data_IF_412908376928
#
_entry.id   IF_412908376928
#
_cell.length_a   1.000
_cell.length_b   1.000
_cell.length_c   1.000
_cell.angle_alpha   90.00
_cell.angle_beta   90.00
_cell.angle_gamma   90.00
#
_symmetry.space_group_name_H-M   'P 1'
#
loop_
_entity.id
_entity.type
_entity.pdbx_description
1 polymer ?
#
# COMPACT_ATOMS: atom_id res chain seq x y z
N UNK A 1 -17.03 -11.86 3.16
CA UNK A 1 -16.23 -11.47 4.36
C UNK A 1 -15.69 -9.81 3.63
N UNK A 2 -16.22 -8.95 5.23
CA UNK A 2 -15.82 -7.66 4.65
C UNK A 2 -14.25 -7.00 4.70
N UNK A 3 -13.87 -5.77 4.11
CA UNK A 3 -12.28 -5.59 4.05
C UNK A 3 -12.07 -5.34 5.27
N UNK A 4 -10.38 -5.46 6.39
CA UNK A 4 -10.71 -5.03 7.67
C UNK A 4 -9.20 -4.42 7.62
N UNK A 5 -8.70 -3.56 8.50
CA UNK A 5 -7.35 -3.11 8.45
C UNK A 5 -6.74 -3.56 9.49
N UNK A 6 -5.43 -3.76 9.12
CA UNK A 6 -4.31 -4.54 10.25
C UNK A 6 -3.29 -3.27 10.25
N UNK A 7 -2.58 -3.11 11.50
CA UNK A 7 -1.51 -2.09 11.54
C UNK A 7 -0.37 -2.75 12.32
N UNK A 8 1.00 -2.67 11.10
CA UNK A 8 2.22 -2.69 11.55
C UNK A 8 2.92 -1.84 12.40
N UNK A 9 3.08 -1.59 13.52
CA UNK A 9 4.47 -1.07 14.18
C UNK A 9 5.70 -1.29 13.60
N UNK A 10 6.27 -0.32 13.08
CA UNK A 10 7.97 -0.87 12.35
C UNK A 10 9.24 -1.25 13.81
N UNK A 11 8.58 -1.82 14.45
CA UNK A 11 9.52 -2.69 15.57
C UNK A 11 10.35 -3.81 15.52
N UNK A 12 11.53 -3.72 14.92
CA UNK A 12 12.48 -4.95 14.74
C UNK A 12 12.29 -6.11 16.09
N UNK A 13 10.94 -6.62 16.95
CA UNK A 13 11.63 -7.49 17.77
C UNK A 13 10.83 -8.77 17.22
N UNK A 14 12.05 -9.70 17.28
CA UNK A 14 11.99 -11.38 17.46
C UNK A 14 11.02 -11.83 18.49
N UNK A 15 10.04 -12.08 18.28
CA UNK A 15 9.39 -12.68 18.94
C UNK A 15 8.80 -14.19 18.44
N UNK A 16 9.44 -15.05 19.26
CA UNK A 16 9.30 -16.49 18.79
C UNK A 16 7.71 -16.79 19.12
N UNK A 17 7.02 -17.87 18.72
CA UNK A 17 5.92 -18.62 19.16
C UNK A 17 4.83 -18.25 19.49
N UNK A 18 3.79 -18.57 18.13
CA UNK A 18 2.53 -19.09 18.09
C UNK A 18 2.34 -20.18 17.27
N UNK A 19 1.97 -21.38 17.42
CA UNK A 19 1.83 -22.27 16.71
C UNK A 19 0.37 -22.24 15.76
N UNK A 20 0.54 -22.68 14.73
CA UNK A 20 -0.90 -22.99 13.57
C UNK A 20 -1.14 -23.99 13.06
N UNK A 21 -2.38 -24.95 13.77
CA UNK A 21 -2.68 -26.02 13.04
C UNK A 21 -2.57 -26.06 11.81
N UNK A 22 -1.96 -27.44 11.43
CA UNK A 22 -1.79 -27.97 9.88
C UNK A 22 -3.25 -27.82 8.91
N UNK A 23 -3.03 -27.61 8.02
CA UNK A 23 -4.16 -28.63 6.92
C UNK A 23 -3.68 -27.90 5.35
N UNK A 24 -2.54 -28.81 5.04
CA UNK A 24 -2.30 -28.52 3.25
C UNK A 24 -1.26 -27.54 2.87
N UNK A 25 -0.12 -28.17 2.69
CA UNK A 25 0.99 -28.04 1.63
C UNK A 25 1.47 -26.62 1.68
N UNK A 26 2.70 -26.61 2.73
CA UNK A 26 3.85 -25.93 2.87
C UNK A 26 4.65 -25.73 1.94
N UNK A 27 5.01 -24.61 1.07
CA UNK A 27 6.04 -23.76 0.81
C UNK A 27 6.29 -22.84 1.26
N UNK A 28 6.88 -22.40 2.50
CA UNK A 28 7.25 -21.45 3.02
C UNK A 28 7.95 -20.44 1.91
N UNK A 29 7.43 -19.73 1.46
CA UNK A 29 8.28 -18.33 0.60
C UNK A 29 8.70 -17.44 2.38
N UNK A 30 10.02 -17.56 2.43
CA UNK A 30 10.74 -16.68 2.80
C UNK A 30 10.47 -15.36 2.25
N UNK A 31 9.39 -14.18 2.61
CA UNK A 31 9.11 -13.38 2.14
C UNK A 31 10.35 -12.02 3.00
N UNK A 32 10.81 -11.88 2.10
CA UNK A 32 11.80 -10.70 2.05
C UNK A 32 10.71 -9.61 2.03
N UNK A 33 11.40 -8.73 2.69
CA UNK A 33 10.37 -8.01 3.00
C UNK A 33 11.02 -6.37 1.82
N UNK A 34 11.09 -6.98 0.33
CA UNK A 34 11.79 -5.99 -0.41
C UNK A 34 9.96 -5.68 -0.50
N UNK A 35 9.62 -4.64 0.13
CA UNK A 35 8.08 -3.39 0.05
C UNK A 35 8.88 -2.76 -1.09
N UNK A 36 7.79 -2.43 -2.24
CA UNK A 36 7.96 -1.92 -3.53
C UNK A 36 8.51 -0.33 -3.08
N UNK A 37 9.80 -0.06 -2.43
CA UNK A 37 10.91 0.90 -3.42
C UNK A 37 11.42 0.51 -4.57
N UNK A 38 11.69 1.95 -4.57
CA UNK A 38 12.38 1.90 -6.27
C UNK A 38 13.48 1.01 -6.36
N UNK A 39 14.04 0.14 -5.15
CA UNK A 39 15.14 -0.82 -4.99
C UNK A 39 14.58 -2.46 -5.82
N UNK A 40 13.53 -2.55 -6.06
CA UNK A 40 12.51 -3.35 -6.30
C UNK A 40 12.58 -3.33 -7.76
N UNK A 41 13.06 -4.80 -8.26
CA UNK A 41 12.87 -4.90 -10.01
C UNK A 41 11.68 -4.93 -10.60
N UNK A 42 10.61 -5.35 -9.82
CA UNK A 42 8.99 -4.93 -10.65
C UNK A 42 8.26 -3.44 -10.11
N UNK A 43 8.92 -2.67 -10.40
CA UNK A 43 8.09 -1.22 -10.15
C UNK A 43 7.17 -0.87 -10.97
N UNK A 44 6.68 -1.13 -12.55
CA UNK A 44 5.32 -1.05 -13.04
C UNK A 44 4.64 -2.06 -13.12
N UNK A 45 3.27 -1.81 -13.79
CA UNK A 45 2.43 -3.13 -14.28
C UNK A 45 2.66 -4.00 -15.51
N UNK A 46 3.51 -3.55 -16.69
CA UNK A 46 3.85 -3.81 -17.95
C UNK A 46 5.18 -5.49 -17.45
N UNK A 47 6.10 -5.08 -16.46
CA UNK A 47 7.23 -5.57 -15.85
C UNK A 47 6.76 -6.61 -15.35
N UNK A 48 5.66 -6.22 -14.15
CA UNK A 48 4.97 -7.41 -13.55
C UNK A 48 4.52 -8.61 -14.07
N UNK A 49 3.84 -8.12 -15.17
CA UNK A 49 3.23 -9.05 -15.57
C UNK A 49 3.86 -9.87 -16.60
N UNK A 50 5.03 -9.00 -17.37
CA UNK A 50 5.70 -9.97 -18.54
C UNK A 50 6.51 -10.42 -17.39
N UNK A 51 7.15 -10.64 -16.06
CA UNK A 51 7.60 -11.29 -15.52
C UNK A 51 6.55 -12.65 -15.26
N UNK A 52 5.66 -12.36 -14.64
CA UNK A 52 4.47 -13.59 -14.30
C UNK A 52 4.01 -14.67 -15.53
N UNK A 53 4.14 -13.99 -16.75
CA UNK A 53 3.93 -14.51 -17.92
C UNK A 53 5.32 -15.61 -17.93
N UNK A 54 6.12 -15.39 -17.81
CA UNK A 54 7.62 -15.90 -17.41
C UNK A 54 8.13 -17.24 -16.88
N UNK A 55 7.11 -16.94 -15.44
CA UNK A 55 7.17 -17.71 -14.00
C UNK A 55 6.40 -18.46 -13.88
N UNK A 56 4.68 -17.92 -13.80
CA UNK A 56 3.53 -18.61 -13.49
C UNK A 56 3.24 -17.48 -12.51
N UNK A 57 1.79 -17.64 -12.45
CA UNK A 57 1.03 -16.93 -11.49
C UNK A 57 1.17 -17.20 -10.09
N UNK A 58 2.41 -17.58 -9.64
CA UNK A 58 2.78 -17.64 -8.45
C UNK A 58 3.25 -16.23 -7.96
N UNK A 59 3.31 -15.24 -8.59
CA UNK A 59 4.10 -13.92 -7.97
C UNK A 59 2.81 -13.33 -8.53
N UNK A 60 2.67 -12.39 -7.30
CA UNK A 60 1.55 -11.05 -7.36
C UNK A 60 1.94 -9.82 -6.81
N UNK A 61 1.59 -9.28 -6.92
CA UNK A 61 1.78 -7.39 -6.31
C UNK A 61 1.13 -7.27 -4.47
N UNK A 62 1.88 -6.80 -3.98
CA UNK A 62 1.51 -6.01 -2.95
C UNK A 62 1.10 -4.68 -3.41
N UNK A 63 0.14 -3.94 -3.51
CA UNK A 63 0.54 -2.52 -4.30
C UNK A 63 -0.16 -1.69 -2.85
N UNK A 64 0.86 -0.75 -2.93
CA UNK A 64 0.90 0.77 -2.14
C UNK A 64 0.81 1.65 -2.93
N UNK A 65 0.09 3.14 -2.62
CA UNK A 65 -0.46 3.77 -3.76
C UNK A 65 0.67 5.02 -3.70
N UNK A 66 1.78 4.97 -2.65
CA UNK A 66 3.00 6.24 -2.59
C UNK A 66 3.59 5.88 -3.62
N UNK A 67 4.03 5.37 -4.21
CA UNK A 67 5.31 5.24 -4.92
C UNK A 67 4.82 5.02 -6.62
N UNK A 68 3.41 4.99 -6.82
CA UNK A 68 2.09 5.17 -7.77
C UNK A 68 2.33 6.55 -8.33
N UNK A 69 1.87 7.41 -7.43
CA UNK A 69 1.86 8.82 -7.22
C UNK A 69 2.90 9.86 -7.98
N UNK A 70 4.33 9.62 -7.25
CA UNK A 70 5.54 9.88 -7.47
C UNK A 70 6.04 9.38 -9.00
N UNK A 71 5.66 8.58 -9.74
CA UNK A 71 5.74 7.34 -10.72
C UNK A 71 4.41 8.37 -11.88
N UNK A 72 3.75 9.04 -11.66
CA UNK A 72 2.24 9.64 -11.90
C UNK A 72 1.67 8.51 -12.95
N UNK A 73 1.90 7.44 -11.87
CA UNK A 73 0.77 6.34 -12.21
C UNK A 73 -0.19 6.03 -11.43
N UNK A 74 -1.93 5.93 -12.12
CA UNK A 74 -3.19 6.37 -10.96
C UNK A 74 -3.12 4.82 -10.42
N UNK A 75 -3.54 4.93 -9.03
CA UNK A 75 -3.57 3.59 -8.03
C UNK A 75 -4.76 2.61 -8.58
N UNK A 76 -5.53 3.09 -9.01
CA UNK A 76 -7.26 2.46 -9.33
C UNK A 76 -6.82 1.85 -10.76
N UNK A 77 -6.34 2.68 -11.85
CA UNK A 77 -6.29 2.09 -12.91
C UNK A 77 -4.81 0.73 -12.74
N UNK A 78 -3.95 1.10 -11.96
CA UNK A 78 -2.53 0.09 -11.70
C UNK A 78 -3.39 -1.45 -11.18
N UNK A 79 -4.05 -1.35 -10.42
CA UNK A 79 -5.27 -2.21 -9.10
C UNK A 79 -5.57 -3.17 -10.44
N UNK A 80 -6.95 -2.04 -11.18
CA UNK A 80 -7.65 -2.90 -12.28
C UNK A 80 -6.79 -3.61 -13.41
N UNK A 81 -5.56 -3.37 -13.63
CA UNK A 81 -5.08 -3.56 -14.83
C UNK A 81 -3.95 -4.96 -14.00
N UNK A 82 -3.42 -4.99 -12.84
CA UNK A 82 -3.09 -5.76 -12.38
C UNK A 82 -3.99 -7.04 -12.02
N UNK A 83 -5.28 -6.53 -11.76
CA UNK A 83 -6.40 -7.67 -11.77
C UNK A 83 -6.00 -8.74 -10.57
N UNK A 84 -6.47 -9.77 -11.15
CA UNK A 84 -6.17 -11.10 -10.13
C UNK A 84 -4.54 -11.22 -9.94
N UNK A 85 -3.87 -10.34 -10.08
CA UNK A 85 -2.32 -10.42 -9.61
C UNK A 85 -2.09 -9.63 -8.64
N UNK A 86 -3.00 -9.08 -7.87
CA UNK A 86 -3.08 -8.36 -6.63
C UNK A 86 -3.76 -9.33 -6.07
N UNK A 87 -2.03 -9.21 -4.67
CA UNK A 87 -2.55 -10.18 -3.65
C UNK A 87 -2.60 -9.54 -2.02
N UNK A 88 -2.39 -8.36 -1.60
CA UNK A 88 -2.20 -8.08 -0.81
C UNK A 88 -2.26 -5.89 -1.14
N UNK A 89 -2.69 -5.33 -0.51
CA UNK A 89 -2.51 -4.07 -0.32
C UNK A 89 -1.78 -3.26 1.05
N UNK A 90 -0.77 -2.34 0.61
CA UNK A 90 -0.08 -1.43 2.13
C UNK A 90 -0.63 0.04 1.65
N UNK A 91 -1.90 0.37 2.28
CA UNK A 91 -2.17 1.74 2.57
C UNK A 91 -0.57 2.79 2.91
N UNK A 92 -0.22 3.20 2.03
CA UNK A 92 0.45 5.00 2.21
C UNK A 92 -0.35 5.61 1.52
N UNK A 93 0.45 7.22 2.26
CA UNK A 93 0.10 8.48 1.59
C UNK A 93 1.43 9.17 1.25
N UNK A 94 1.52 10.16 0.30
CA UNK A 94 1.99 10.80 -0.51
C UNK A 94 2.11 12.25 -0.51
N UNK A 95 2.67 12.95 -0.28
CA UNK A 95 2.24 14.56 -1.13
C UNK A 95 3.12 15.17 -2.22
N UNK A 96 3.07 15.33 -2.60
CA UNK A 96 3.74 15.90 -4.08
C UNK A 96 4.42 17.40 -4.08
N UNK A 97 5.50 17.69 -3.91
CA UNK A 97 5.84 19.70 -3.73
C UNK A 97 5.59 20.03 -5.41
N UNK A 98 4.89 20.57 -5.73
CA UNK A 98 5.24 20.61 -7.58
C UNK A 98 6.74 21.80 -7.73
N UNK A 99 6.83 22.89 -6.78
CA UNK A 99 8.12 23.80 -6.66
C UNK A 99 9.70 22.75 -6.79
N UNK A 100 9.56 21.76 -5.54
CA UNK A 100 10.32 20.97 -5.44
C UNK A 100 10.51 20.23 -6.58
N UNK A 101 9.14 19.74 -7.05
CA UNK A 101 9.26 18.59 -8.22
C UNK A 101 10.10 18.84 -9.43
N UNK A 102 9.36 20.14 -10.22
CA UNK A 102 9.97 20.99 -11.46
C UNK A 102 11.65 21.23 -10.97
N UNK A 103 12.42 21.48 -9.77
CA UNK A 103 13.62 21.28 -9.67
C UNK A 103 14.41 19.93 -9.66
N UNK A 104 14.36 19.26 -8.67
CA UNK A 104 14.87 17.72 -8.33
C UNK A 104 14.16 16.56 -9.28
N UNK A 105 12.85 16.46 -9.79
CA UNK A 105 12.42 15.61 -10.31
C UNK A 105 12.07 14.79 -9.62
N UNK A 106 11.48 13.78 -9.50
CA UNK A 106 10.73 12.56 -8.68
C UNK A 106 11.82 11.86 -8.01
N UNK A 107 13.10 11.32 -8.85
CA UNK A 107 14.01 10.67 -8.32
C UNK A 107 14.95 11.70 -7.71
N UNK A 108 14.26 12.54 -6.76
CA UNK A 108 15.12 13.48 -5.70
C UNK A 108 16.01 12.72 -4.62
N UNK A 109 17.71 13.15 -5.02
CA UNK A 109 18.52 12.31 -4.02
C UNK A 109 18.11 13.24 -2.80
N UNK A 110 17.78 14.49 -2.60
CA UNK A 110 17.98 14.66 -1.07
C UNK A 110 17.03 13.89 -0.11
N UNK A 111 18.80 14.02 1.53
CA UNK A 111 17.82 13.06 2.49
C UNK A 111 16.46 13.30 3.11
N UNK A 112 15.94 12.45 3.28
CA UNK A 112 14.70 12.44 4.49
C UNK A 112 14.97 12.85 5.09
N UNK A 113 16.33 13.35 5.85
CA UNK A 113 16.49 13.83 7.27
C UNK A 113 15.69 15.72 6.92
N UNK A 114 15.68 16.23 5.90
CA UNK A 114 15.31 17.20 5.58
C UNK A 114 14.20 17.20 4.70
N UNK A 115 12.93 16.80 5.32
CA UNK A 115 11.79 16.61 4.87
C UNK A 115 11.09 17.82 4.01
N UNK A 116 11.70 18.98 4.29
CA UNK A 116 10.93 20.17 3.81
C UNK A 116 11.57 20.17 2.29
N UNK A 117 12.92 20.12 1.94
CA UNK A 117 13.39 20.74 1.25
C UNK A 117 12.84 19.12 -0.20
N UNK A 118 12.62 18.26 -0.05
CA UNK A 118 12.54 17.59 -0.87
C UNK A 118 11.14 17.62 -2.03
N UNK A 119 11.41 16.86 -3.27
CA UNK A 119 9.93 16.73 -4.36
C UNK A 119 9.20 15.60 -3.83
N UNK A 120 8.95 15.31 -2.82
CA UNK A 120 8.22 14.32 -2.16
C UNK A 120 8.14 13.88 -0.93
N UNK A 121 7.00 13.68 -0.08
CA UNK A 121 7.01 12.77 1.25
C UNK A 121 6.10 11.97 1.36
N UNK A 122 6.24 10.88 2.30
CA UNK A 122 5.71 9.73 3.00
C UNK A 122 4.73 10.58 4.10
N UNK A 123 3.01 10.71 3.64
CA UNK A 123 2.14 11.03 4.58
C UNK A 123 1.67 10.47 5.04
N UNK A 124 0.74 10.71 6.45
CA UNK A 124 -0.23 9.69 7.10
C UNK A 124 -1.30 9.78 6.18
N UNK A 125 -1.72 8.76 6.05
CA UNK A 125 -3.37 8.37 5.23
C UNK A 125 -4.18 9.73 5.88
N UNK A 126 -4.72 10.26 5.12
CA UNK A 126 -5.54 11.35 5.22
C UNK A 126 -5.44 12.52 4.84
N UNK A 127 -3.26 12.85 5.06
CA UNK A 127 -2.83 13.99 4.85
C UNK A 127 -2.71 14.35 3.07
N UNK A 128 -2.46 13.37 2.81
CA UNK A 128 -1.91 13.46 1.28
C UNK A 128 -2.89 13.86 0.39
N UNK A 129 -3.95 12.52 0.14
CA UNK A 129 -4.81 12.86 -1.04
C UNK A 129 -6.48 12.47 -0.64
N UNK A 130 -7.23 12.85 -1.47
CA UNK A 130 -8.56 12.60 -0.99
C UNK A 130 -9.40 11.69 -0.33
N UNK A 131 -10.26 12.10 0.09
CA UNK A 131 -11.40 10.31 0.91
C UNK A 131 -11.89 10.19 -0.75
N UNK A 132 -12.34 10.86 -1.67
CA UNK A 132 -12.76 10.54 -2.57
C UNK A 132 -11.67 9.05 -3.24
N UNK A 133 -10.49 9.70 -3.28
CA UNK A 133 -9.13 9.02 -3.92
C UNK A 133 -8.98 7.75 -3.29
N UNK A 134 -9.27 7.81 -1.90
CA UNK A 134 -9.29 7.01 -0.93
C UNK A 134 -10.17 5.23 -1.21
N UNK A 135 -11.39 6.39 -1.09
CA UNK A 135 -12.68 5.62 -1.31
C UNK A 135 -12.52 4.59 -2.74
N UNK A 136 -11.71 5.19 -3.57
CA UNK A 136 -12.18 5.07 -5.54
C UNK A 136 -10.63 3.53 -5.29
N UNK A 137 -9.72 3.88 -4.44
CA UNK A 137 -8.38 2.90 -4.43
C UNK A 137 -8.81 1.57 -3.87
N UNK A 138 -9.88 1.64 -2.73
CA UNK A 138 -10.34 0.95 -1.80
C UNK A 138 -11.38 -0.22 -2.71
N UNK A 139 -12.28 0.51 -3.35
CA UNK A 139 -13.13 -0.04 -4.75
C UNK A 139 -12.62 -0.06 -5.21
N UNK A 140 -11.28 -0.25 -6.33
CA UNK A 140 -10.83 -1.02 -7.05
C UNK A 140 -10.18 -2.29 -6.73
N UNK A 141 -9.62 -2.46 -5.59
CA UNK A 141 -8.82 -3.97 -4.55
C UNK A 141 -10.27 -4.84 -4.54
N UNK A 142 -11.08 -4.30 -4.19
CA UNK A 142 -12.72 -5.08 -4.27
C UNK A 142 -13.17 -5.78 -5.13
N UNK A 143 -13.12 -4.90 -6.61
CA UNK A 143 -13.46 -5.00 -7.49
C UNK A 143 -12.39 -6.35 -8.36
N UNK A 144 -11.02 -6.59 -8.17
CA UNK A 144 -10.22 -7.10 -8.43
C UNK A 144 -10.24 -8.71 -7.47
N UNK A 145 -11.28 -8.76 -6.61
CA UNK A 145 -11.16 -9.89 -5.23
C UNK A 145 -10.11 -9.76 -4.25
N UNK A 146 -9.04 -8.49 -4.16
CA UNK A 146 -8.81 -8.17 -3.35
C UNK A 146 -9.57 -7.95 -1.85
N UNK A 147 -10.02 -8.52 -0.81
CA UNK A 147 -11.02 -7.87 0.00
C UNK A 147 -11.23 -8.31 1.55
N UNK A 148 -9.85 -8.70 1.80
CA UNK A 148 -9.70 -9.32 3.33
C UNK A 148 -8.73 -8.25 4.03
N UNK A 149 -7.66 -8.35 4.69
CA UNK A 149 -6.80 -7.31 5.12
C UNK A 149 -6.22 -6.36 4.06
N UNK A 150 -6.46 -4.97 4.61
CA UNK A 150 -5.04 -4.00 4.22
C UNK A 150 -4.62 -3.45 5.50
N UNK A 151 -3.07 -3.41 5.17
CA UNK A 151 -2.28 -2.91 5.81
C UNK A 151 -1.85 -1.91 5.43
N UNK A 152 -2.23 -0.87 6.97
CA UNK A 152 -0.98 0.67 7.12
C UNK A 152 0.05 0.45 7.26
N UNK A 153 0.93 1.33 6.50
CA UNK A 153 2.40 1.54 6.60
C UNK A 153 2.40 3.05 6.78
N UNK A 154 2.66 3.21 8.14
CA UNK A 154 2.85 4.82 7.91
C UNK A 154 4.25 5.35 8.56
N UNK A 155 4.43 6.13 7.37
CA UNK A 155 5.97 7.34 7.29
C UNK A 155 6.26 8.15 6.96
N UNK A 156 5.53 8.82 8.11
CA UNK A 156 5.19 10.71 7.52
C UNK A 156 6.46 10.92 8.55
N UNK A 157 7.16 11.93 8.06
CA UNK A 157 8.06 12.36 8.58
C UNK A 157 7.51 13.69 9.69
N UNK A 158 6.36 14.62 9.38
CA UNK A 158 5.92 15.30 10.23
C UNK A 158 5.44 14.95 11.34
N UNK A 159 4.55 14.13 11.70
CA UNK A 159 3.94 13.46 12.65
C UNK A 159 4.61 12.29 13.16
N UNK A 160 4.53 12.49 14.98
CA UNK A 160 5.18 11.29 15.70
C UNK A 160 4.38 9.96 14.76
N UNK A 161 5.05 8.94 15.25
CA UNK A 161 4.96 7.91 14.23
C UNK A 161 3.59 7.22 14.68
N UNK A 162 3.13 7.09 16.04
CA UNK A 162 2.17 6.89 16.76
C UNK A 162 0.72 7.24 16.43
N UNK A 163 0.94 8.56 16.78
CA UNK A 163 -0.21 9.80 15.94
C UNK A 163 -0.29 9.38 15.21
N UNK A 164 0.55 9.45 13.78
CA UNK A 164 0.44 9.14 12.09
C UNK A 164 -0.28 7.56 12.36
N UNK A 165 0.07 6.66 13.10
CA UNK A 165 -0.48 5.54 12.92
C UNK A 165 -2.34 5.67 13.38
N UNK A 166 -2.52 5.98 14.32
CA UNK A 166 -3.52 6.39 14.87
C UNK A 166 -4.44 6.62 14.41
N UNK A 167 -3.95 7.88 13.57
CA UNK A 167 -4.77 8.92 12.52
C UNK A 167 -5.24 8.28 10.97
N UNK A 168 -3.97 7.35 10.74
CA UNK A 168 -4.25 6.56 9.43
C UNK A 168 -5.13 5.22 9.71
N UNK A 169 -5.42 4.71 10.62
CA UNK A 169 -6.42 3.90 11.34
C UNK A 169 -7.79 4.15 11.37
N UNK A 170 -8.11 5.75 12.03
CA UNK A 170 -9.28 6.37 11.94
C UNK A 170 -9.88 6.49 10.89
N UNK A 171 -8.70 7.24 9.96
CA UNK A 171 -9.29 7.47 9.01
C UNK A 171 -9.79 6.74 8.04
N UNK A 172 -9.32 5.21 7.85
CA UNK A 172 -9.43 3.66 6.79
C UNK A 172 -10.63 3.28 7.50
N UNK A 173 -10.75 3.00 9.02
CA UNK A 173 -11.86 2.57 9.91
C UNK A 173 -13.16 3.27 9.37
N UNK A 174 -13.02 4.81 9.69
CA UNK A 174 -14.29 5.60 9.09
C UNK A 174 -14.71 5.87 7.51
N UNK A 175 -14.03 5.34 6.61
CA UNK A 175 -14.38 5.43 5.48
C UNK A 175 -14.64 4.16 5.16
N UNK A 176 -14.35 2.53 5.68
CA UNK A 176 -14.89 1.54 5.65
C UNK A 176 -16.24 1.29 6.64
N UNK A 177 -16.42 2.28 7.61
CA UNK A 177 -17.84 2.21 8.05
C UNK A 177 -19.03 3.60 7.38
N UNK A 178 -18.38 4.18 7.00
CA UNK A 178 -19.25 4.87 5.93
C UNK A 178 -19.88 4.23 4.34
N UNK A 179 -18.75 3.36 3.84
CA UNK A 179 -19.12 2.73 3.03
C UNK A 179 -19.88 1.19 2.81
N UNK A 180 -20.55 1.01 4.39
CA UNK A 180 -21.19 -0.07 4.93
C UNK A 180 -22.37 -0.34 3.85
N UNK A 181 -23.07 0.53 3.13
CA UNK A 181 -24.53 0.46 2.27
C UNK A 181 -23.98 -0.92 1.18
N UNK A 182 -22.82 -1.10 1.07
CA UNK A 182 -22.08 -2.36 0.07
C UNK A 182 -21.82 -3.38 0.77
N UNK A 183 -22.42 -3.57 1.99
CA UNK A 183 -21.71 -5.04 2.62
C UNK A 183 -23.34 -5.43 2.78
N UNK A 184 -24.21 -5.84 1.85
CA UNK A 184 -25.30 -6.89 2.04
C UNK A 184 -24.97 -7.92 2.76
N UNK A 185 -25.37 -8.46 3.70
CA UNK A 185 -25.25 -9.72 4.83
C UNK A 185 -25.31 -10.39 3.72
N UNK A 186 -24.52 -11.64 3.43
CA UNK A 186 -24.92 -12.84 3.09
C UNK A 186 -26.08 -13.70 3.31
N UNK A 187 -27.19 -13.67 3.27
CA UNK A 187 -28.54 -14.57 3.19
C UNK A 187 -27.82 -16.10 2.91
#
# INVERSE_FOLDING_TARGET
MGMRCSMHNGTKRSTSGASFPNSHGNTASRESPSNSFPSSWLTNVPTLLRFREAVRPTIGANVGPSHLFWQQMGPPSVVRALGPAVYHAHLKDVETRDRELAIAGVLDPRPFTDPQSRAWNLRTIGHGHSAAFRSSFLGSLREVGCDDVVSIENEDPFLPEETGAIEAADCIIDLLNANQPFLKRGS
#
